data_IF_025702807475
#
_entry.id   IF_025702807475
#
_cell.length_a   1.000
_cell.length_b   1.000
_cell.length_c   1.000
_cell.angle_alpha   90.00
_cell.angle_beta   90.00
_cell.angle_gamma   90.00
#
_symmetry.space_group_name_H-M   'P 1'
#
loop_
_entity.id
_entity.type
_entity.pdbx_description
1 polymer ?
#
# COMPACT_ATOMS: atom_id res chain seq x y z
N UNK A 1 46.19 8.44 45.94
CA UNK A 1 45.32 9.05 45.17
C UNK A 1 45.00 7.90 44.34
N UNK A 2 43.48 7.43 44.47
CA UNK A 2 43.02 6.87 43.41
C UNK A 2 42.36 7.26 42.63
N UNK A 3 42.52 7.62 41.37
CA UNK A 3 41.58 8.50 40.56
C UNK A 3 40.43 7.02 39.73
N UNK A 4 39.02 7.07 40.05
CA UNK A 4 37.84 6.21 39.71
C UNK A 4 37.86 7.11 38.46
N UNK A 5 38.00 5.82 37.38
CA UNK A 5 37.34 6.29 36.05
C UNK A 5 35.75 5.24 36.16
N UNK A 6 34.99 6.70 35.83
CA UNK A 6 34.30 6.35 35.58
C UNK A 6 33.43 5.70 33.94
N UNK A 7 33.23 4.26 33.84
CA UNK A 7 32.67 4.20 32.77
C UNK A 7 31.45 4.27 32.00
N UNK A 8 30.96 5.58 31.68
CA UNK A 8 29.20 5.59 31.07
C UNK A 8 29.06 4.48 29.82
N UNK A 9 28.65 3.80 30.38
CA UNK A 9 27.96 2.81 29.69
C UNK A 9 27.26 3.50 28.92
N UNK A 10 26.72 4.32 27.89
CA UNK A 10 25.67 4.46 26.72
C UNK A 10 25.10 3.56 26.31
N UNK A 11 24.37 3.17 27.39
CA UNK A 11 23.16 1.66 27.10
C UNK A 11 22.39 2.33 25.30
N UNK A 12 22.70 2.08 24.61
CA UNK A 12 21.82 2.07 23.23
C UNK A 12 20.44 1.33 23.05
N UNK A 13 19.61 1.91 24.09
CA UNK A 13 18.17 2.06 24.24
C UNK A 13 17.78 1.64 22.15
N UNK A 14 18.73 0.43 21.57
CA UNK A 14 17.72 0.08 20.42
C UNK A 14 16.32 -0.04 20.46
N UNK A 15 15.59 0.38 20.39
CA UNK A 15 13.74 0.61 20.57
C UNK A 15 13.85 -0.47 19.54
N UNK A 16 14.21 -1.97 19.71
CA UNK A 16 12.97 -2.14 18.54
C UNK A 16 11.77 -2.48 19.36
N UNK A 17 11.32 -2.02 18.28
CA UNK A 17 9.88 -2.44 18.12
C UNK A 17 9.46 -3.17 18.23
N UNK A 18 8.66 -3.89 19.52
CA UNK A 18 8.23 -5.90 19.60
C UNK A 18 7.82 -5.50 18.19
N UNK A 19 8.10 -7.07 17.12
CA UNK A 19 7.45 -7.32 15.83
C UNK A 19 6.52 -7.30 16.33
N UNK A 20 4.96 -6.45 15.96
CA UNK A 20 3.86 -6.48 16.15
C UNK A 20 3.51 -8.04 15.84
N UNK A 21 2.88 -8.82 16.35
CA UNK A 21 2.42 -10.06 15.84
C UNK A 21 1.17 -10.07 14.82
N UNK A 22 1.57 -10.12 14.17
CA UNK A 22 0.43 -10.46 12.75
C UNK A 22 -0.43 -10.82 12.80
N UNK A 23 -0.12 -12.20 13.88
CA UNK A 23 -1.36 -12.70 14.17
C UNK A 23 -2.52 -12.54 14.86
N UNK A 24 -1.46 -11.76 15.98
CA UNK A 24 -2.63 -11.04 16.67
C UNK A 24 -3.29 -9.81 16.28
N UNK A 25 -3.04 -9.24 15.11
CA UNK A 25 -3.38 -7.97 14.33
C UNK A 25 -4.44 -8.45 13.45
N UNK A 26 -4.47 -9.69 12.75
CA UNK A 26 -5.44 -10.38 11.97
C UNK A 26 -6.71 -11.05 13.18
N UNK A 27 -6.67 -11.33 14.54
CA UNK A 27 -7.46 -12.22 14.88
C UNK A 27 -8.13 -10.55 15.90
N UNK A 28 -7.46 -9.22 16.09
CA UNK A 28 -8.52 -8.63 16.40
C UNK A 28 -9.15 -7.91 15.36
N UNK A 29 -8.78 -7.73 13.72
CA UNK A 29 -9.31 -7.08 12.82
C UNK A 29 -8.97 -8.28 11.81
N UNK A 30 -9.75 -9.05 11.57
CA UNK A 30 -9.99 -10.02 10.22
C UNK A 30 -9.52 -9.62 9.01
N UNK A 31 -9.98 -7.80 8.87
CA UNK A 31 -9.65 -7.42 7.34
C UNK A 31 -8.17 -7.08 6.65
N UNK A 32 -7.64 -7.49 8.02
CA UNK A 32 -6.05 -7.30 8.04
C UNK A 32 -5.40 -8.26 6.75
N UNK A 33 -6.19 -9.90 6.62
CA UNK A 33 -5.68 -10.70 6.19
C UNK A 33 -6.02 -10.23 4.27
N UNK A 34 -6.66 -9.61 4.24
CA UNK A 34 -7.05 -9.26 2.99
C UNK A 34 -5.55 -8.70 2.39
N UNK A 35 -4.36 -8.24 3.11
CA UNK A 35 -3.39 -7.82 2.35
C UNK A 35 -3.45 -6.28 1.31
N UNK A 36 -3.21 -6.29 0.15
CA UNK A 36 -2.99 -5.83 -0.34
C UNK A 36 -4.83 -4.69 -1.05
N UNK A 37 -5.88 -5.71 -0.73
CA UNK A 37 -7.31 -5.43 -0.67
C UNK A 37 -7.73 -4.85 0.57
N UNK A 38 -6.54 -4.48 2.00
CA UNK A 38 -7.21 -4.44 2.83
C UNK A 38 -7.52 -2.46 2.75
N UNK A 39 -9.20 -1.72 3.08
CA UNK A 39 -8.99 -0.91 3.16
C UNK A 39 -8.14 0.17 3.78
N UNK A 40 -8.12 1.53 3.21
CA UNK A 40 -7.36 2.45 3.90
C UNK A 40 -7.24 2.79 5.40
N UNK A 41 -6.64 2.37 6.22
CA UNK A 41 -6.79 2.79 7.54
C UNK A 41 -6.97 4.14 7.96
N UNK A 42 -7.65 4.24 8.72
CA UNK A 42 -7.53 5.90 9.33
C UNK A 42 -6.27 6.51 10.32
N UNK A 43 -5.73 7.22 10.06
CA UNK A 43 -3.92 7.60 10.69
C UNK A 43 -4.30 8.03 11.90
N UNK A 44 -3.75 6.77 12.78
CA UNK A 44 -3.56 7.17 14.80
C UNK A 44 -3.24 7.77 15.42
N UNK A 45 -2.18 8.68 14.85
CA UNK A 45 -0.74 9.11 15.79
C UNK A 45 -0.51 10.73 15.07
N UNK A 46 -0.29 11.49 16.04
CA UNK A 46 -0.01 12.93 16.04
C UNK A 46 1.03 13.18 15.11
N UNK A 47 1.16 13.93 14.14
CA UNK A 47 2.43 14.46 14.10
C UNK A 47 3.18 15.18 14.87
N UNK A 48 4.88 14.80 14.81
CA UNK A 48 5.55 16.20 15.41
C UNK A 48 5.36 17.73 14.58
N UNK A 49 5.15 18.40 15.81
CA UNK A 49 5.18 19.72 15.17
C UNK A 49 6.36 20.19 14.43
N UNK A 50 6.34 21.32 13.70
CA UNK A 50 7.30 21.75 12.62
C UNK A 50 8.48 22.59 13.26
N UNK A 51 9.50 22.12 12.62
CA UNK A 51 10.65 22.68 13.18
C UNK A 51 10.41 24.43 13.91
N UNK A 52 11.40 24.11 14.84
CA UNK A 52 11.39 25.56 15.07
C UNK A 52 11.21 26.70 14.27
N UNK A 53 10.76 28.06 14.00
CA UNK A 53 10.87 29.08 13.16
C UNK A 53 10.58 28.51 11.51
N UNK A 54 10.47 27.54 11.61
CA UNK A 54 10.02 27.11 9.86
C UNK A 54 8.37 26.80 9.98
N UNK A 55 7.80 27.12 8.68
CA UNK A 55 6.88 26.22 8.58
C UNK A 55 6.63 25.46 7.28
N UNK A 56 5.67 25.05 7.12
CA UNK A 56 5.44 23.70 6.08
C UNK A 56 5.01 25.15 4.75
N UNK A 57 5.45 24.67 3.35
CA UNK A 57 5.26 25.38 2.72
C UNK A 57 5.36 24.96 0.78
N UNK A 58 5.38 23.48 0.88
CA UNK A 58 5.13 22.15 -0.02
C UNK A 58 5.16 20.65 0.05
N UNK A 59 4.29 20.54 -0.47
CA UNK A 59 4.10 18.98 -0.68
C UNK A 59 4.29 18.06 -1.65
N UNK A 60 5.07 17.04 -1.60
CA UNK A 60 5.01 16.35 -3.14
C UNK A 60 4.31 15.05 -2.37
N UNK A 61 3.44 14.69 -3.21
CA UNK A 61 2.71 13.15 -2.96
C UNK A 61 3.03 12.47 -4.34
N UNK A 62 2.76 10.97 -3.90
CA UNK A 62 2.37 9.92 -4.73
C UNK A 62 1.31 8.88 -3.99
N UNK A 63 0.07 8.54 -4.61
CA UNK A 63 -0.99 7.97 -3.62
C UNK A 63 -1.25 6.86 -4.89
N UNK A 64 -1.47 5.65 -4.38
CA UNK A 64 -2.60 4.46 -5.01
C UNK A 64 -3.86 4.81 -5.08
N UNK A 65 -4.81 4.78 -6.10
CA UNK A 65 -6.18 4.53 -6.05
C UNK A 65 -7.28 3.86 -4.93
N UNK A 66 -7.98 4.73 -4.59
CA UNK A 66 -8.79 3.81 -3.84
C UNK A 66 -9.46 2.59 -3.59
N UNK A 67 -10.61 2.58 -2.85
CA UNK A 67 -10.83 0.81 -2.56
C UNK A 67 -11.62 1.08 -3.94
N UNK A 68 -11.77 -0.28 -4.84
CA UNK A 68 -12.37 -0.81 -5.88
C UNK A 68 -12.95 -1.86 -5.83
N UNK A 69 -13.61 -2.19 -7.26
CA UNK A 69 -13.83 -3.66 -7.25
C UNK A 69 -13.07 -4.39 -8.02
N UNK A 70 -13.37 -6.33 -7.70
CA UNK A 70 -11.84 -6.95 -8.77
C UNK A 70 -12.20 -6.38 -10.07
N UNK A 71 -10.14 -6.74 -10.24
CA UNK A 71 -10.51 -6.48 -11.55
C UNK A 71 -11.19 -7.46 -13.05
N UNK A 72 -10.76 -8.80 -12.58
CA UNK A 72 -11.13 -9.93 -13.17
C UNK A 72 -12.14 -10.77 -12.52
N UNK A 73 -13.27 -10.27 -13.62
CA UNK A 73 -14.86 -11.39 -13.73
C UNK A 73 -14.80 -12.84 -12.98
N UNK A 74 -13.69 -13.33 -13.87
CA UNK A 74 -13.60 -14.69 -12.98
C UNK A 74 -13.02 -14.86 -11.36
N UNK A 75 -13.01 -14.23 -10.99
CA UNK A 75 -12.86 -14.23 -9.21
C UNK A 75 -13.41 -13.79 -8.57
N UNK A 76 -15.15 -13.09 -9.43
CA UNK A 76 -15.99 -13.90 -8.64
C UNK A 76 -17.08 -14.78 -9.18
N UNK A 77 -16.65 -14.66 -10.60
CA UNK A 77 -17.56 -16.21 -11.22
C UNK A 77 -17.01 -17.52 -11.03
N UNK A 78 -15.82 -17.90 -10.61
CA UNK A 78 -15.49 -19.07 -10.44
C UNK A 78 -16.02 -19.63 -9.06
N UNK A 79 -15.95 -18.79 -8.06
CA UNK A 79 -16.39 -19.38 -6.81
C UNK A 79 -18.10 -19.64 -6.70
N UNK A 80 -18.76 -18.66 -7.57
CA UNK A 80 -20.23 -18.71 -7.52
C UNK A 80 -20.68 -19.31 -8.37
N UNK A 81 -20.05 -20.02 -9.58
CA UNK A 81 -20.88 -20.75 -10.14
C UNK A 81 -20.21 -22.11 -9.89
N UNK A 82 -19.37 -22.43 -9.09
CA UNK A 82 -19.14 -23.62 -8.26
C UNK A 82 -19.59 -24.02 -6.86
N UNK A 83 -19.91 -23.00 -6.46
CA UNK A 83 -21.58 -23.16 -5.35
C UNK A 83 -22.61 -23.25 -5.98
N UNK A 84 -22.85 -22.60 -7.01
CA UNK A 84 -23.97 -22.86 -7.35
C UNK A 84 -24.10 -24.36 -8.45
N UNK A 85 -23.61 -24.32 -9.13
CA UNK A 85 -23.57 -25.78 -9.67
C UNK A 85 -23.75 -26.83 -8.08
N UNK A 86 -23.23 -26.81 -7.08
CA UNK A 86 -22.89 -27.63 -5.71
C UNK A 86 -24.84 -27.38 -5.24
N UNK A 87 -25.24 -26.49 -5.42
CA UNK A 87 -26.76 -26.13 -4.62
C UNK A 87 -27.55 -26.97 -5.42
N UNK A 88 -27.83 -26.59 -7.27
CA UNK A 88 -28.25 -27.53 -7.77
C UNK A 88 -28.51 -28.96 -7.70
N UNK A 89 -27.47 -29.66 -7.27
CA UNK A 89 -27.13 -30.77 -6.97
C UNK A 89 -27.35 -31.58 -5.58
N UNK A 90 -27.88 -30.74 -4.68
CA UNK A 90 -28.57 -30.85 -3.21
C UNK A 90 -26.88 -30.88 -2.56
N UNK A 91 -25.99 -30.30 -3.08
CA UNK A 91 -24.68 -30.76 -1.99
C UNK A 91 -24.23 -29.83 -1.16
N UNK A 92 -24.77 -28.61 -0.78
CA UNK A 92 -24.88 -27.53 -0.20
C UNK A 92 -25.59 -27.97 0.65
N UNK A 93 -24.85 -27.74 2.10
CA UNK A 93 -25.70 -27.55 3.39
C UNK A 93 -26.08 -25.85 3.51
N UNK A 94 -26.35 -25.70 4.65
CA UNK A 94 -27.53 -24.31 4.78
C UNK A 94 -26.02 -22.95 5.00
N UNK A 95 -25.24 -23.74 4.94
CA UNK A 95 -24.31 -22.35 5.49
C UNK A 95 -23.52 -22.21 4.40
N UNK A 96 -23.22 -23.70 3.44
CA UNK A 96 -23.04 -23.11 1.83
C UNK A 96 -23.58 -22.41 0.91
N UNK A 97 -25.54 -22.53 1.56
CA UNK A 97 -26.33 -21.87 0.59
C UNK A 97 -26.27 -20.66 0.53
N UNK A 98 -25.98 -19.95 2.84
CA UNK A 98 -25.63 -18.50 2.85
C UNK A 98 -24.77 -17.89 1.55
N UNK A 99 -23.35 -19.24 2.07
CA UNK A 99 -22.24 -18.21 1.23
C UNK A 99 -22.56 -17.90 -0.02
N UNK A 100 -23.52 -18.63 -0.90
CA UNK A 100 -23.63 -18.67 -2.59
C UNK A 100 -24.52 -17.57 -2.30
N UNK A 101 -25.13 -17.27 -1.56
CA UNK A 101 -26.03 -16.17 -1.31
C UNK A 101 -25.51 -14.51 -1.72
N UNK A 102 -24.20 -14.52 -0.26
CA UNK A 102 -23.63 -13.29 -0.13
C UNK A 102 -22.70 -13.61 -1.24
N UNK A 103 -21.82 -14.54 -2.10
CA UNK A 103 -20.99 -14.13 -3.30
C UNK A 103 -21.74 -13.89 -4.40
N UNK A 104 -23.20 -14.12 -4.40
CA UNK A 104 -24.51 -13.48 -5.37
C UNK A 104 -24.27 -12.08 -5.47
N UNK A 105 -24.76 -11.41 -4.49
CA UNK A 105 -25.10 -10.12 -4.27
C UNK A 105 -23.83 -9.21 -4.31
N UNK A 106 -22.30 -9.75 -3.52
CA UNK A 106 -21.11 -8.90 -4.25
C UNK A 106 -20.91 -8.99 -5.74
N UNK A 107 -21.34 -10.51 -6.11
CA UNK A 107 -20.81 -10.48 -7.93
C UNK A 107 -21.90 -9.79 -8.54
N UNK A 108 -22.99 -9.62 -8.19
CA UNK A 108 -24.18 -8.53 -8.81
C UNK A 108 -23.51 -7.50 -8.74
N UNK A 109 -23.43 -6.70 -7.45
CA UNK A 109 -23.00 -5.49 -7.10
C UNK A 109 -21.71 -4.92 -8.20
N UNK A 110 -21.08 -6.03 -8.20
CA UNK A 110 -19.81 -5.98 -9.06
C UNK A 110 -19.79 -5.78 -11.16
N UNK A 111 -21.26 -6.17 -11.13
CA UNK A 111 -21.44 -6.50 -13.00
C UNK A 111 -21.39 -4.77 -13.26
N UNK A 112 -20.73 -5.09 -14.75
CA UNK A 112 -20.13 -3.84 -15.51
C UNK A 112 -19.16 -2.58 -14.61
N UNK A 113 -18.30 -3.69 -13.56
CA UNK A 113 -17.92 -2.47 -12.61
C UNK A 113 -16.54 -2.55 -11.96
N UNK A 114 -16.44 -4.06 -12.87
CA UNK A 114 -14.74 -4.41 -12.95
C UNK A 114 -13.52 -3.30 -12.67
N UNK A 115 -12.96 -3.35 -11.71
CA UNK A 115 -11.81 -2.83 -11.65
C UNK A 115 -11.84 -1.43 -11.30
N UNK A 116 -13.30 -0.65 -11.18
CA UNK A 116 -13.84 0.64 -10.92
C UNK A 116 -13.55 0.75 -9.53
N UNK A 117 -13.87 2.17 -9.46
CA UNK A 117 -13.34 2.77 -7.84
C UNK A 117 -14.29 3.18 -7.03
N UNK A 118 -14.66 2.28 -5.76
CA UNK A 118 -16.13 2.49 -5.65
C UNK A 118 -16.26 3.63 -4.19
N UNK A 119 -17.57 3.83 -4.18
CA UNK A 119 -18.10 4.81 -3.40
C UNK A 119 -16.90 5.60 -2.02
N UNK A 120 -16.85 4.39 -1.66
CA UNK A 120 -15.68 3.77 -0.51
C UNK A 120 -13.97 4.45 -0.93
N UNK A 121 -13.76 4.15 -2.30
CA UNK A 121 -12.51 4.58 -2.94
C UNK A 121 -12.51 6.28 -2.87
N UNK A 122 -13.70 6.34 -3.46
CA UNK A 122 -14.00 8.00 -3.54
C UNK A 122 -13.89 9.20 -2.31
N UNK A 123 -14.74 8.16 -1.17
CA UNK A 123 -14.14 9.16 0.14
C UNK A 123 -13.24 9.03 0.85
N UNK A 124 -12.37 7.86 0.97
CA UNK A 124 -10.94 7.65 1.33
C UNK A 124 -9.98 9.06 0.76
N UNK A 125 -10.11 9.33 -0.61
CA UNK A 125 -9.23 10.21 -1.07
C UNK A 125 -9.53 11.56 -1.15
N UNK A 126 -11.18 12.02 -1.05
CA UNK A 126 -12.03 13.06 0.16
C UNK A 126 -11.20 13.40 1.33
N UNK A 127 -10.92 12.14 2.16
CA UNK A 127 -10.50 12.03 3.90
C UNK A 127 -9.07 12.50 4.04
N UNK A 128 -8.35 11.52 2.80
CA UNK A 128 -6.78 11.62 2.94
C UNK A 128 -6.68 13.60 2.63
N UNK A 129 -7.47 13.90 1.42
CA UNK A 129 -7.00 15.50 1.28
C UNK A 129 -7.80 16.42 2.21
N UNK A 130 -8.81 16.11 2.62
CA UNK A 130 -8.89 16.96 3.87
C UNK A 130 -8.48 16.65 5.07
N UNK A 131 -7.57 16.02 5.58
CA UNK A 131 -6.87 15.50 6.70
C UNK A 131 -5.56 16.59 6.46
N UNK A 132 -4.88 16.46 4.65
CA UNK A 132 -3.78 16.72 4.42
C UNK A 132 -3.92 18.50 4.45
N UNK A 133 -4.93 19.09 3.67
CA UNK A 133 -5.57 20.81 4.04
C UNK A 133 -5.00 21.13 5.53
N UNK A 134 -6.16 19.96 6.41
CA UNK A 134 -6.25 20.54 7.62
C UNK A 134 -4.91 20.32 8.61
N UNK A 135 -4.14 19.14 8.05
CA UNK A 135 -2.43 19.04 8.92
C UNK A 135 -1.64 20.16 8.45
N UNK A 136 -2.16 20.88 7.23
CA UNK A 136 -0.52 21.86 6.63
C UNK A 136 -1.45 23.19 5.77
N UNK A 137 -2.03 23.59 6.93
CA UNK A 137 -3.02 24.63 6.27
C UNK A 137 -1.83 25.73 5.10
N UNK A 138 -0.76 25.73 5.68
CA UNK A 138 -0.29 26.80 5.24
C UNK A 138 0.46 26.45 3.84
N UNK A 139 0.44 25.39 3.32
CA UNK A 139 0.65 25.00 1.92
C UNK A 139 -0.33 25.45 1.23
N UNK A 140 -1.63 25.45 1.48
CA UNK A 140 -2.84 25.58 0.85
C UNK A 140 -3.50 26.87 1.05
N UNK A 141 -2.60 28.05 1.68
CA UNK A 141 -3.71 29.02 1.91
C UNK A 141 -3.35 30.16 0.58
N UNK A 142 -4.89 30.45 0.31
CA UNK A 142 -5.10 31.53 -0.85
C UNK A 142 -4.94 31.10 -2.06
N UNK A 143 -4.13 31.57 -2.98
CA UNK A 143 -4.20 30.98 -4.93
C UNK A 143 -2.93 30.33 -4.93
N UNK A 144 -2.50 29.54 -4.03
CA UNK A 144 -1.48 28.47 -4.48
C UNK A 144 -2.39 27.45 -5.83
N UNK A 145 -1.00 27.29 -6.63
CA UNK A 145 -1.13 26.08 -7.51
C UNK A 145 -1.25 24.64 -6.88
N UNK A 146 -1.69 23.94 -7.06
CA UNK A 146 -2.27 22.39 -7.16
C UNK A 146 -1.82 21.75 -8.46
N UNK A 147 -0.38 21.24 -8.55
CA UNK A 147 -0.85 20.33 -9.96
C UNK A 147 -0.94 18.95 -9.62
N UNK A 148 -1.78 18.57 -10.56
CA UNK A 148 -1.90 16.81 -10.04
C UNK A 148 -2.24 16.02 -11.26
N UNK A 149 -1.33 14.44 -11.08
CA UNK A 149 -1.16 14.02 -12.43
C UNK A 149 -1.83 12.67 -11.98
N UNK A 150 -2.53 12.21 -13.02
CA UNK A 150 -3.10 10.32 -12.90
C UNK A 150 -2.53 9.52 -13.55
N UNK A 151 -2.22 8.06 -13.25
CA UNK A 151 -2.13 7.53 -14.82
C UNK A 151 -3.45 7.34 -15.54
N UNK A 152 -3.38 6.91 -16.67
CA UNK A 152 -4.81 7.09 -17.52
C UNK A 152 -5.22 6.24 -17.30
N UNK A 153 -5.54 5.44 -16.02
CA UNK A 153 -6.45 3.97 -15.38
C UNK A 153 -7.39 5.13 -14.41
N UNK A 154 -8.56 4.63 -15.20
CA UNK A 154 -10.26 5.44 -14.95
C UNK A 154 -9.98 5.55 -13.32
N UNK A 155 -9.81 4.77 -12.71
CA UNK A 155 -10.07 4.77 -10.84
C UNK A 155 -9.08 5.54 -10.42
N UNK A 156 -7.79 5.84 -11.07
CA UNK A 156 -6.64 6.78 -10.79
C UNK A 156 -6.87 7.66 -10.91
N UNK A 157 -7.82 8.44 -12.35
CA UNK A 157 -8.24 9.42 -12.53
C UNK A 157 -9.03 10.20 -11.50
N UNK A 158 -10.31 9.35 -11.41
CA UNK A 158 -11.23 9.59 -10.53
C UNK A 158 -11.08 9.51 -8.42
N UNK A 159 -9.87 8.90 -8.68
CA UNK A 159 -9.25 8.98 -7.13
C UNK A 159 -8.36 10.40 -7.22
N UNK A 160 -7.60 11.19 -7.78
CA UNK A 160 -7.47 12.42 -8.58
C UNK A 160 -8.82 13.11 -7.92
N UNK A 161 -9.76 13.20 -8.90
CA UNK A 161 -10.65 13.95 -9.18
C UNK A 161 -11.73 14.46 -7.50
N UNK A 162 -11.97 12.96 -6.88
CA UNK A 162 -11.83 13.34 -5.31
C UNK A 162 -11.21 14.04 -4.63
N UNK A 163 -9.96 13.44 -4.66
CA UNK A 163 -8.88 14.28 -3.60
C UNK A 163 -9.10 15.87 -4.29
N UNK A 164 -9.22 16.23 -5.30
CA UNK A 164 -9.16 17.44 -5.85
C UNK A 164 -10.54 18.77 -5.61
N UNK A 165 -11.71 18.04 -5.60
CA UNK A 165 -13.15 18.48 -5.74
C UNK A 165 -12.91 18.81 -3.95
N UNK A 166 -12.31 17.69 -3.19
CA UNK A 166 -12.41 18.30 -1.94
C UNK A 166 -11.51 19.44 -1.32
N UNK A 167 -10.31 19.29 -2.30
CA UNK A 167 -9.53 20.26 -2.02
C UNK A 167 -10.00 22.00 -2.16
N UNK A 168 -10.95 22.10 -3.46
CA UNK A 168 -11.48 23.19 -3.66
C UNK A 168 -12.86 23.26 -2.51
N UNK A 169 -13.11 22.79 -2.25
CA UNK A 169 -14.21 22.64 -1.46
C UNK A 169 -14.27 23.87 -0.52
N UNK A 170 -12.70 23.32 -0.16
CA UNK A 170 -11.92 23.29 1.40
C UNK A 170 -11.48 25.01 0.75
N UNK A 171 -10.73 25.24 0.11
CA UNK A 171 -10.50 26.62 -0.64
C UNK A 171 -10.62 26.66 -1.87
N UNK A 172 -11.82 27.23 -2.38
CA UNK A 172 -12.16 28.14 -3.66
C UNK A 172 -11.21 28.34 -4.89
N UNK A 173 -10.49 29.45 -3.86
CA UNK A 173 -9.12 30.22 -4.64
C UNK A 173 -7.75 29.36 -4.85
N UNK A 174 -8.01 28.07 -4.94
CA UNK A 174 -6.82 27.27 -5.58
C UNK A 174 -7.07 27.31 -6.87
N UNK A 175 -5.41 27.15 -7.56
CA UNK A 175 -5.36 27.04 -8.91
C UNK A 175 -4.89 25.91 -9.22
N UNK A 176 -5.93 24.73 -9.61
CA UNK A 176 -5.82 23.89 -10.23
C UNK A 176 -4.83 23.82 -11.68
N UNK A 177 -3.80 22.44 -11.77
CA UNK A 177 -3.65 22.56 -13.32
C UNK A 177 -3.64 20.42 -12.98
N UNK A 178 -4.38 20.10 -13.80
CA UNK A 178 -4.43 18.48 -13.65
C UNK A 178 -4.13 17.66 -15.32
N UNK A 179 -3.62 16.71 -15.23
CA UNK A 179 -3.59 15.76 -16.30
C UNK A 179 -3.46 13.83 -16.10
N UNK A 180 -3.83 13.52 -17.01
CA UNK A 180 -3.79 12.05 -17.22
C UNK A 180 -3.07 11.54 -18.77
N UNK A 181 -1.72 11.65 -18.60
CA UNK A 181 -1.05 11.67 -19.77
C UNK A 181 -0.18 10.02 -20.01
N UNK A 182 -0.27 9.55 -21.78
CA UNK A 182 0.56 8.46 -21.74
C UNK A 182 2.10 9.31 -21.87
N UNK A 183 1.95 10.73 -21.91
CA UNK A 183 3.51 10.87 -21.87
C UNK A 183 3.92 10.90 -20.25
N UNK A 184 3.44 10.86 -19.72
CA UNK A 184 4.12 10.85 -18.12
C UNK A 184 4.09 9.40 -17.52
N UNK A 185 3.39 8.56 -18.49
CA UNK A 185 3.56 7.28 -17.79
C UNK A 185 4.94 6.25 -17.79
N UNK A 186 6.19 6.68 -18.55
CA UNK A 186 7.47 6.71 -18.24
C UNK A 186 8.13 6.59 -16.71
N UNK A 187 7.53 7.77 -16.17
CA UNK A 187 7.72 7.72 -14.46
C UNK A 187 6.33 7.48 -13.76
N UNK A 188 5.10 7.55 -13.99
CA UNK A 188 4.05 7.72 -13.06
C UNK A 188 3.31 6.34 -12.68
N UNK A 189 3.96 5.44 -14.20
CA UNK A 189 3.76 3.91 -14.42
C UNK A 189 4.92 3.43 -14.94
N UNK A 190 5.68 3.12 -14.55
CA UNK A 190 6.66 2.70 -15.97
C UNK A 190 7.10 1.23 -15.81
N UNK A 191 7.00 0.59 -17.42
CA UNK A 191 7.03 -0.62 -17.63
C UNK A 191 8.47 -1.07 -18.18
N UNK A 192 9.18 -1.15 -17.47
CA UNK A 192 10.34 -1.83 -17.56
C UNK A 192 10.68 -2.74 -17.84
N UNK A 193 10.62 -3.60 -19.63
CA UNK A 193 10.50 -5.22 -19.94
C UNK A 193 12.34 -5.72 -19.18
N UNK A 194 12.79 -5.00 -18.95
CA UNK A 194 14.28 -5.98 -18.62
C UNK A 194 13.94 -6.54 -16.42
N UNK A 195 13.26 -5.35 -15.99
CA UNK A 195 13.15 -5.49 -14.75
C UNK A 195 11.53 -6.81 -14.28
N UNK A 196 10.81 -5.91 -15.63
CA UNK A 196 9.34 -7.21 -15.48
C UNK A 196 9.73 -8.35 -16.02
N UNK A 197 10.91 -8.67 -16.62
CA UNK A 197 11.70 -10.13 -17.14
C UNK A 197 12.05 -10.46 -15.85
N UNK A 198 12.56 -10.38 -14.64
CA UNK A 198 13.61 -10.20 -13.55
C UNK A 198 12.47 -10.68 -12.38
N UNK A 199 11.02 -10.33 -12.61
CA UNK A 199 10.14 -10.30 -11.24
C UNK A 199 9.89 -10.87 -10.86
N UNK A 200 9.89 -12.40 -11.14
CA UNK A 200 9.44 -13.77 -10.25
C UNK A 200 10.44 -14.94 -11.28
N UNK A 201 11.63 -14.78 -10.78
CA UNK A 201 12.79 -15.71 -11.60
C UNK A 201 12.71 -17.20 -10.78
N UNK A 202 12.96 -18.18 -11.50
CA UNK A 202 12.88 -19.96 -11.42
C UNK A 202 13.23 -19.40 -9.49
N UNK A 203 14.00 -19.53 -9.03
CA UNK A 203 14.56 -19.50 -7.96
C UNK A 203 13.21 -18.85 -7.34
N UNK A 204 13.24 -17.37 -7.41
CA UNK A 204 11.42 -16.98 -6.64
C UNK A 204 10.33 -17.80 -6.99
N UNK A 205 9.83 -18.49 -7.93
CA UNK A 205 9.05 -19.29 -8.00
C UNK A 205 9.25 -20.40 -6.98
N UNK A 206 10.36 -21.41 -7.24
CA UNK A 206 10.75 -22.45 -6.19
C UNK A 206 10.31 -22.21 -4.74
N UNK A 207 11.02 -20.82 -4.16
CA UNK A 207 10.58 -20.51 -2.90
C UNK A 207 9.60 -20.51 -2.62
N UNK A 208 8.53 -19.82 -3.74
CA UNK A 208 7.45 -19.61 -3.65
C UNK A 208 6.38 -20.90 -3.00
N UNK A 209 6.89 -22.24 -4.22
CA UNK A 209 5.83 -22.89 -4.38
C UNK A 209 6.59 -23.82 -2.91
N UNK A 210 7.87 -23.96 -2.47
CA UNK A 210 7.91 -24.63 -1.22
C UNK A 210 7.68 -24.01 -0.33
N UNK A 211 7.29 -22.60 0.14
CA UNK A 211 6.72 -21.88 1.14
C UNK A 211 5.76 -22.48 1.47
N UNK A 212 4.01 -22.46 -0.41
CA UNK A 212 3.67 -23.07 -0.25
C UNK A 212 2.55 -24.37 0.14
N UNK A 213 3.94 -25.40 -0.28
CA UNK A 213 3.63 -26.17 0.86
C UNK A 213 3.75 -26.44 1.69
N UNK A 214 4.55 -25.86 2.53
CA UNK A 214 4.53 -25.95 3.53
C UNK A 214 3.38 -25.26 4.59
N UNK A 215 2.92 -24.31 3.93
CA UNK A 215 1.93 -23.40 4.48
C UNK A 215 0.56 -23.87 3.46
N UNK A 216 -0.23 -25.15 3.65
CA UNK A 216 -1.16 -25.41 2.91
C UNK A 216 -2.79 -24.41 3.26
N UNK A 217 -3.41 -24.80 2.05
CA UNK A 217 -4.15 -23.54 2.13
C UNK A 217 -5.34 -24.55 2.65
N UNK A 218 -6.33 -23.82 3.89
CA UNK A 218 -7.53 -24.20 4.55
C UNK A 218 -7.86 -24.84 3.92
N UNK A 219 -8.70 -26.26 4.47
CA UNK A 219 -9.50 -27.21 3.04
C UNK A 219 -10.83 -26.58 4.23
N UNK A 220 -11.11 -26.90 5.23
CA UNK A 220 -12.39 -26.72 6.40
C UNK A 220 -13.08 -25.55 6.00
N UNK A 221 -12.88 -24.35 5.81
CA UNK A 221 -13.88 -23.72 5.36
C UNK A 221 -14.16 -23.81 4.21
N UNK A 222 -13.66 -24.32 3.21
CA UNK A 222 -14.79 -24.83 2.11
C UNK A 222 -15.47 -26.10 1.95
N UNK A 223 -14.87 -27.37 2.86
CA UNK A 223 -15.12 -28.31 3.05
C UNK A 223 -16.50 -27.83 3.98
N UNK A 224 -16.21 -27.07 4.85
CA UNK A 224 -17.55 -27.27 5.72
C UNK A 224 -18.87 -26.69 5.02
N UNK A 225 -18.71 -26.07 3.91
CA UNK A 225 -20.11 -25.68 2.79
C UNK A 225 -21.13 -26.94 2.19
N UNK A 226 -20.38 -28.05 2.24
CA UNK A 226 -20.63 -29.20 1.54
C UNK A 226 -21.40 -30.08 2.54
N UNK A 227 -22.99 -30.64 1.91
CA UNK A 227 -23.16 -32.04 2.59
C UNK A 227 -22.81 -33.19 2.71
N UNK A 228 -22.21 -33.64 1.58
CA UNK A 228 -21.29 -34.28 0.78
C UNK A 228 -20.05 -34.57 1.01
N UNK A 229 -18.89 -34.81 1.83
CA UNK A 229 -17.77 -34.97 1.87
C UNK A 229 -16.61 -35.86 0.52
N UNK A 230 -17.74 -37.05 0.22
CA UNK A 230 -17.06 -37.43 -1.21
C UNK A 230 -17.13 -36.35 -2.02
N UNK A 231 -18.39 -35.80 -2.45
CA UNK A 231 -18.59 -35.21 -3.43
C UNK A 231 -17.76 -34.11 -3.13
N UNK A 232 -17.42 -32.99 -2.17
CA UNK A 232 -16.33 -32.19 -2.36
C UNK A 232 -14.85 -32.72 -2.42
N UNK A 233 -14.24 -34.14 -2.17
CA UNK A 233 -13.00 -34.21 -2.42
C UNK A 233 -12.67 -34.73 -3.37
N UNK A 234 -13.55 -35.32 -4.34
CA UNK A 234 -13.48 -36.06 -5.54
C UNK A 234 -13.97 -34.78 -6.90
N UNK A 235 -14.95 -34.17 -6.46
CA UNK A 235 -15.34 -32.99 -7.62
C UNK A 235 -15.06 -31.63 -7.34
N UNK A 236 -14.38 -31.12 -6.38
CA UNK A 236 -14.50 -29.80 -6.42
C UNK A 236 -12.99 -29.78 -5.83
N UNK A 237 -12.00 -28.67 -6.65
CA UNK A 237 -10.90 -28.60 -6.43
C UNK A 237 -10.45 -27.29 -5.12
N UNK A 238 -10.24 -28.06 -3.95
CA UNK A 238 -10.94 -26.89 -2.48
C UNK A 238 -9.69 -25.97 -2.35
N UNK A 239 -8.47 -25.88 -2.99
CA UNK A 239 -7.49 -24.74 -3.01
C UNK A 239 -7.85 -23.96 -3.73
N UNK A 240 -8.11 -24.16 -4.73
CA UNK A 240 -8.55 -23.20 -5.99
C UNK A 240 -9.78 -22.52 -5.30
N UNK A 241 -10.95 -23.25 -5.18
CA UNK A 241 -12.11 -22.76 -4.55
C UNK A 241 -12.03 -22.10 -3.67
N UNK A 242 -11.39 -22.07 -2.27
CA UNK A 242 -10.69 -21.24 -1.39
C UNK A 242 -10.13 -20.16 -1.70
N UNK A 243 -8.70 -19.99 -2.95
CA UNK A 243 -8.24 -19.02 -3.39
C UNK A 243 -9.50 -17.95 -3.61
N UNK A 244 -10.58 -18.23 -4.45
CA UNK A 244 -11.07 -17.40 -4.96
C UNK A 244 -12.48 -17.02 -4.15
N UNK A 245 -13.03 -17.59 -3.16
CA UNK A 245 -13.65 -17.05 -2.23
C UNK A 245 -12.57 -16.34 -0.98
N UNK A 246 -11.67 -16.35 -0.94
CA UNK A 246 -11.27 -15.73 -0.35
C UNK A 246 -10.44 -14.22 -0.97
N UNK A 247 -10.22 -13.58 -2.04
CA UNK A 247 -10.52 -13.24 -2.64
C UNK A 247 -11.94 -12.16 -2.71
N UNK A 248 -12.65 -12.63 -2.90
CA UNK A 248 -14.27 -11.97 -3.02
C UNK A 248 -14.22 -11.51 -1.17
N UNK A 249 -13.61 -12.20 -0.67
CA UNK A 249 -13.84 -12.36 1.34
C UNK A 249 -13.01 -11.15 1.39
N UNK A 250 -11.88 -10.74 0.78
CA UNK A 250 -10.93 -9.70 0.87
C UNK A 250 -11.14 -8.40 0.19
N UNK A 251 -12.28 -8.64 -0.83
CA UNK A 251 -12.91 -7.36 -1.34
C UNK A 251 -14.12 -6.89 -0.61
N UNK A 252 -14.71 -7.48 -0.17
CA UNK A 252 -16.02 -7.01 0.46
C UNK A 252 -16.03 -5.87 1.31
N UNK A 253 -15.06 -5.63 1.99
CA UNK A 253 -14.82 -4.80 2.82
C UNK A 253 -14.28 -3.41 2.14
N UNK A 254 -14.01 -3.76 0.80
CA UNK A 254 -14.39 -2.42 0.31
C UNK A 254 -15.29 -1.35 -0.91
N UNK A 255 -16.42 -2.72 -0.45
CA UNK A 255 -17.84 -2.22 -1.42
C UNK A 255 -18.83 -1.67 -0.39
N UNK A 256 -19.81 -0.99 -1.19
CA UNK A 256 -21.24 -0.55 -0.16
C UNK A 256 -21.90 -1.74 0.45
N UNK A 257 -20.93 -2.88 0.14
CA UNK A 257 -21.98 -4.14 0.53
C UNK A 257 -21.20 -4.83 2.40
N UNK A 258 -20.30 -3.52 2.54
CA UNK A 258 -19.20 -4.40 3.67
C UNK A 258 -19.94 -4.24 5.34
N UNK A 259 -20.87 -3.53 5.58
CA UNK A 259 -21.82 -3.97 6.76
C UNK A 259 -23.11 -4.76 6.47
N UNK A 260 -23.28 -5.25 5.62
CA UNK A 260 -24.41 -6.39 5.06
C UNK A 260 -23.73 -7.48 4.71
N UNK A 261 -22.66 -7.49 4.55
CA UNK A 261 -22.37 -8.92 4.02
C UNK A 261 -20.69 -9.46 4.55
N UNK A 262 -20.75 -10.14 5.54
CA UNK A 262 -19.37 -10.72 6.49
C UNK A 262 -19.38 -12.46 5.74
N UNK A 263 -18.07 -12.96 5.35
CA UNK A 263 -17.38 -13.60 4.97
C UNK A 263 -16.34 -14.14 6.13
N UNK A 264 -15.97 -13.29 6.81
CA UNK A 264 -14.50 -13.65 8.46
C UNK A 264 -15.43 -14.64 9.17
N UNK A 265 -16.75 -14.83 9.30
CA UNK A 265 -17.33 -16.17 10.05
C UNK A 265 -17.10 -17.51 9.28
N UNK A 266 -16.62 -17.96 7.76
CA UNK A 266 -16.43 -18.33 7.54
C UNK A 266 -14.82 -19.32 7.64
N UNK A 267 -13.87 -18.45 8.20
CA UNK A 267 -12.88 -18.98 8.82
C UNK A 267 -12.08 -18.82 10.29
N UNK A 268 -11.50 -19.03 10.51
CA UNK A 268 -10.31 -18.80 11.65
C UNK A 268 -9.41 -17.99 11.56
N UNK A 269 -8.66 -17.78 12.97
CA UNK A 269 -7.41 -16.65 12.77
C UNK A 269 -6.73 -17.60 11.97
N UNK A 270 -5.90 -18.69 12.72
CA UNK A 270 -4.96 -19.44 11.66
C UNK A 270 -5.30 -19.66 10.35
N UNK A 271 -6.36 -19.89 9.58
CA UNK A 271 -6.63 -20.25 8.37
C UNK A 271 -6.61 -18.55 8.00
N UNK A 272 -7.13 -17.65 8.67
CA UNK A 272 -6.89 -16.06 7.33
C UNK A 272 -4.98 -15.69 7.67
N UNK A 273 -4.81 -16.15 9.14
CA UNK A 273 -3.19 -15.63 9.03
C UNK A 273 -2.52 -16.75 8.13
N UNK A 274 -2.46 -18.21 7.49
CA UNK A 274 -2.33 -18.37 6.30
C UNK A 274 -2.05 -18.19 4.62
N UNK A 275 -3.39 -17.67 4.60
CA UNK A 275 -4.00 -16.87 3.73
C UNK A 275 -3.35 -15.70 3.52
N UNK A 276 -2.67 -14.50 4.35
CA UNK A 276 -2.32 -13.53 4.43
C UNK A 276 -0.89 -14.17 4.34
N UNK A 277 -0.20 -14.87 4.86
CA UNK A 277 1.34 -15.28 4.80
C UNK A 277 1.47 -14.87 3.18
N UNK A 278 0.95 -16.31 2.96
CA UNK A 278 1.51 -16.25 1.25
C UNK A 278 1.18 -15.18 0.10
N UNK A 279 0.18 -14.46 0.12
CA UNK A 279 0.06 -13.16 -0.65
C UNK A 279 1.44 -12.33 -0.08
N UNK A 280 1.69 -12.05 1.25
CA UNK A 280 2.85 -11.36 1.80
C UNK A 280 3.61 -11.79 1.34
N UNK A 281 4.74 -13.29 1.07
CA UNK A 281 5.67 -13.67 0.80
C UNK A 281 5.49 -13.59 -0.84
N UNK A 282 4.24 -13.52 -1.59
CA UNK A 282 4.60 -13.30 -2.93
C UNK A 282 4.60 -11.59 -3.22
N UNK A 283 4.23 -10.81 -2.77
CA UNK A 283 4.31 -9.69 -3.14
C UNK A 283 5.96 -9.30 -2.52
N UNK A 284 6.25 -9.78 -1.66
CA UNK A 284 7.87 -9.38 -1.35
C UNK A 284 9.09 -10.18 -2.51
N UNK A 285 8.40 -11.11 -2.58
CA UNK A 285 9.45 -12.38 -4.14
C UNK A 285 8.92 -11.56 -5.66
N UNK A 286 7.99 -10.81 -5.46
CA UNK A 286 7.63 -10.04 -6.23
C UNK A 286 8.18 -9.03 -6.93
N UNK A 287 8.04 -8.32 -5.74
CA UNK A 287 8.15 -6.61 -6.30
C UNK A 287 8.82 -5.79 -5.34
N UNK A 288 9.06 -6.98 -4.18
CA UNK A 288 10.18 -6.16 -3.26
C UNK A 288 11.79 -6.10 -3.45
N UNK A 289 12.12 -6.32 -2.33
CA UNK A 289 13.75 -5.73 -2.19
C UNK A 289 14.58 -7.41 -2.47
N UNK A 290 13.29 -8.30 -2.45
CA UNK A 290 13.97 -10.08 -2.41
C UNK A 290 15.76 -10.23 -2.93
N UNK A 291 16.33 -10.65 -2.32
CA UNK A 291 17.54 -11.54 -2.96
C UNK A 291 17.34 -11.89 -4.14
N UNK A 292 16.33 -13.03 -3.84
CA UNK A 292 15.90 -14.03 -4.92
C UNK A 292 15.76 -13.37 -6.28
N UNK A 293 14.93 -12.21 -6.59
CA UNK A 293 14.84 -11.69 -7.58
C UNK A 293 16.13 -10.31 -7.86
N UNK A 294 17.07 -10.87 -7.08
CA UNK A 294 18.47 -9.69 -7.34
C UNK A 294 18.19 -8.39 -6.58
N UNK A 295 17.00 -8.21 -5.64
CA UNK A 295 17.01 -7.23 -4.95
C UNK A 295 16.62 -5.45 -6.12
N UNK A 296 16.43 -5.80 -7.49
CA UNK A 296 16.26 -4.81 -7.72
C UNK A 296 15.13 -4.34 -7.88
N UNK A 297 14.11 -4.51 -7.99
CA UNK A 297 12.56 -4.62 -8.30
C UNK A 297 12.28 -3.37 -7.45
N UNK A 298 12.71 -2.61 -6.74
CA UNK A 298 12.46 -1.09 -6.18
C UNK A 298 13.03 0.07 -7.20
N UNK A 299 13.95 -0.68 -7.92
CA UNK A 299 14.63 0.78 -8.98
C UNK A 299 13.63 0.72 -10.14
N UNK A 300 12.17 -0.10 -10.16
CA UNK A 300 11.64 -0.13 -11.33
C UNK A 300 10.82 1.25 -10.76
N UNK A 301 11.06 2.07 -10.01
CA UNK A 301 10.06 3.54 -9.18
C UNK A 301 11.34 4.50 -8.89
N UNK A 302 12.84 4.40 -10.40
CA UNK A 302 13.84 5.22 -10.28
C UNK A 302 13.61 6.52 -10.88
N UNK A 303 12.74 6.34 -12.10
CA UNK A 303 12.44 7.23 -12.87
C UNK A 303 11.27 8.09 -12.31
N UNK A 304 10.39 7.93 -11.35
CA UNK A 304 9.64 7.89 -10.05
C UNK A 304 9.97 9.13 -9.15
N UNK A 305 11.21 8.43 -8.55
CA UNK A 305 11.50 9.24 -7.74
C UNK A 305 12.48 10.13 -8.33
N UNK A 306 13.18 10.18 -9.57
CA UNK A 306 13.66 11.05 -10.20
C UNK A 306 12.94 12.42 -10.36
N UNK A 307 11.88 12.30 -10.54
CA UNK A 307 10.91 13.66 -11.31
C UNK A 307 10.53 14.05 -10.18
N UNK A 308 10.06 13.09 -8.90
CA UNK A 308 9.70 13.88 -7.49
C UNK A 308 11.27 14.58 -6.71
N UNK A 309 12.36 14.37 -7.41
CA UNK A 309 13.31 15.09 -6.61
C UNK A 309 13.24 16.47 -7.48
N UNK A 310 13.26 16.23 -8.85
CA UNK A 310 13.10 17.44 -9.62
C UNK A 310 12.82 18.34 -9.47
N UNK A 311 10.98 17.93 -9.82
CA UNK A 311 10.22 18.91 -9.21
C UNK A 311 10.40 19.79 -7.81
N UNK A 312 10.37 18.63 -6.52
CA UNK A 312 10.79 19.47 -5.82
C UNK A 312 12.03 20.60 -5.73
N UNK A 313 13.02 20.14 -6.28
CA UNK A 313 14.02 21.90 -6.62
C UNK A 313 13.21 22.79 -7.17
N UNK A 314 12.64 22.72 -8.16
CA UNK A 314 12.13 23.11 -9.07
C UNK A 314 10.60 24.26 -8.05
N UNK A 315 10.06 23.66 -7.27
CA UNK A 315 9.04 24.13 -6.21
C UNK A 315 9.35 24.91 -5.27
N UNK A 316 10.83 24.56 -4.88
CA UNK A 316 11.04 24.74 -3.64
C UNK A 316 11.90 26.24 -3.83
N UNK A 317 12.50 26.73 -5.59
CA UNK A 317 12.64 28.24 -5.68
C UNK A 317 11.37 28.93 -5.84
N UNK A 318 10.39 28.16 -5.43
CA UNK A 318 8.95 29.56 -6.15
C UNK A 318 8.96 30.12 -3.97
N UNK A 319 8.10 31.16 -4.67
CA UNK A 319 7.92 31.91 -3.08
C UNK A 319 6.56 31.16 -2.73
N UNK A 320 5.45 30.74 -3.34
CA UNK A 320 4.94 29.94 -2.78
C UNK A 320 3.89 28.55 -3.55
N UNK A 321 4.95 27.58 -3.85
CA UNK A 321 4.77 26.79 -4.55
C UNK A 321 3.18 25.64 -4.62
N UNK A 322 2.71 25.69 -3.55
CA UNK A 322 1.25 24.72 -3.14
C UNK A 322 1.63 23.22 -2.71
N UNK A 323 1.19 22.29 -3.89
CA UNK A 323 1.31 21.04 -3.62
C UNK A 323 1.38 20.41 -5.11
N UNK A 324 2.51 19.26 -5.48
CA UNK A 324 2.39 18.44 -6.66
C UNK A 324 1.91 17.27 -6.48
N UNK A 325 0.75 16.57 -6.74
CA UNK A 325 0.13 15.31 -6.27
C UNK A 325 0.04 14.41 -7.73
N UNK A 326 0.49 13.22 -6.88
CA UNK A 326 0.46 12.01 -8.05
C UNK A 326 -0.25 10.73 -7.43
N UNK A 327 -1.22 10.60 -8.54
CA UNK A 327 -2.30 8.79 -8.21
C UNK A 327 -1.96 8.18 -9.02
N UNK A 328 -1.38 6.77 -8.52
CA UNK A 328 -1.43 5.64 -9.63
C UNK A 328 -1.82 4.30 -8.88
N UNK A 329 -0.70 3.64 -8.52
CA UNK A 329 -1.09 2.20 -8.04
C UNK A 329 -0.21 1.55 -6.98
N UNK A 330 -0.73 0.48 -6.55
CA UNK A 330 0.15 -0.24 -5.13
C UNK A 330 1.95 -0.94 -6.10
N UNK A 331 1.81 -1.25 -7.53
CA UNK A 331 3.30 -1.42 -7.52
C UNK A 331 4.04 -0.57 -8.26
N UNK A 332 3.30 0.85 -7.68
CA UNK A 332 4.33 2.12 -7.37
C UNK A 332 4.96 2.07 -6.06
N UNK A 333 3.69 2.31 -5.41
CA UNK A 333 3.62 2.63 -3.92
C UNK A 333 4.91 1.83 -3.27
N UNK A 334 4.39 0.35 -3.04
CA UNK A 334 5.55 -0.37 -2.58
C UNK A 334 6.51 -0.46 -3.05
N UNK A 335 7.18 -0.64 -4.02
CA UNK A 335 8.39 -0.11 -4.54
C UNK A 335 9.36 0.77 -3.95
N UNK A 336 8.37 2.06 -4.45
CA UNK A 336 9.08 3.53 -4.18
C UNK A 336 9.15 3.39 -2.40
N UNK A 337 8.37 2.77 -1.76
CA UNK A 337 8.46 2.48 -0.55
C UNK A 337 10.36 1.80 0.17
N UNK A 338 10.52 0.64 -0.93
CA UNK A 338 11.45 -0.29 -0.56
C UNK A 338 12.66 0.38 -1.12
N UNK A 339 12.31 0.86 -2.53
CA UNK A 339 13.81 2.18 -2.67
C UNK A 339 14.20 3.32 -2.13
N UNK A 340 13.09 3.52 -1.14
CA UNK A 340 13.64 5.06 -0.44
C UNK A 340 14.13 4.38 1.07
N UNK A 341 13.34 2.97 1.41
CA UNK A 341 14.03 2.27 2.50
C UNK A 341 13.06 3.04 3.87
N UNK A 342 11.87 3.20 3.87
CA UNK A 342 10.96 3.71 4.62
C UNK A 342 10.49 2.98 5.73
N UNK A 343 11.02 2.77 7.03
CA UNK A 343 10.73 2.03 7.93
C UNK A 343 11.57 1.02 7.81
N UNK A 344 12.68 0.45 7.31
CA UNK A 344 13.03 -0.16 6.72
C UNK A 344 12.58 -1.15 6.00
N UNK A 345 11.83 -1.15 5.08
CA UNK A 345 11.15 -1.67 3.98
C UNK A 345 12.01 -2.50 2.87
N UNK A 346 13.79 -1.79 2.90
CA UNK A 346 14.11 -2.36 2.21
C UNK A 346 15.39 -3.38 2.19
N UNK A 347 14.65 -3.94 3.72
CA UNK A 347 15.22 -5.18 4.20
C UNK A 347 15.52 -6.53 3.17
N UNK A 348 16.59 -6.81 3.26
CA UNK A 348 16.92 -8.17 2.22
C UNK A 348 16.61 -9.13 2.60
N UNK A 349 15.76 -10.44 2.94
CA UNK A 349 15.58 -11.30 3.51
C UNK A 349 15.57 -12.96 2.87
N UNK A 350 16.77 -13.38 3.23
CA UNK A 350 16.93 -14.54 2.45
C UNK A 350 15.84 -15.97 2.73
N UNK A 351 15.53 -15.79 4.32
CA UNK A 351 14.37 -17.14 4.53
C UNK A 351 13.14 -16.29 4.47
N UNK A 352 12.23 -16.39 3.79
CA UNK A 352 11.14 -15.93 3.49
C UNK A 352 10.17 -15.95 4.96
N UNK A 353 10.37 -17.11 5.70
CA UNK A 353 9.68 -17.25 6.88
C UNK A 353 9.89 -16.25 8.02
N UNK A 354 11.08 -15.13 8.11
CA UNK A 354 11.48 -14.44 8.51
C UNK A 354 10.56 -13.39 8.05
N UNK A 355 10.07 -13.00 7.13
CA UNK A 355 9.54 -12.08 6.55
C UNK A 355 8.77 -10.73 7.54
N UNK A 356 8.44 -11.74 8.45
CA UNK A 356 7.09 -10.98 9.81
C UNK A 356 8.28 -10.10 10.46
N UNK A 357 9.16 -11.32 11.20
CA UNK A 357 10.15 -10.73 12.04
C UNK A 357 11.11 -9.55 12.06
N UNK A 358 11.47 -9.74 10.56
CA UNK A 358 12.27 -8.45 9.55
C UNK A 358 11.23 -7.19 9.69
N UNK A 359 9.89 -7.50 10.16
CA UNK A 359 9.23 -6.30 10.17
C UNK A 359 8.39 -5.87 8.80
N UNK A 360 8.52 -6.81 7.53
CA UNK A 360 7.93 -6.52 6.82
C UNK A 360 6.65 -7.11 6.17
N UNK A 361 5.82 -6.40 6.88
CA UNK A 361 4.03 -6.51 6.29
C UNK A 361 3.27 -5.19 5.46
N UNK A 362 3.15 -6.28 4.50
CA UNK A 362 2.54 -6.08 3.34
C UNK A 362 1.35 -4.74 3.42
N UNK A 363 -0.12 -5.08 4.20
CA UNK A 363 -1.17 -3.99 4.34
C UNK A 363 -0.39 -2.98 4.94
N UNK A 364 0.54 -2.87 5.94
CA UNK A 364 1.10 -1.75 6.75
C UNK A 364 1.78 -0.58 5.46
N UNK A 365 2.02 -1.42 4.25
CA UNK A 365 2.87 -0.81 3.38
C UNK A 365 1.84 0.08 2.42
N UNK A 366 0.89 -0.44 1.57
CA UNK A 366 0.15 -0.41 0.69
C UNK A 366 -1.27 -1.08 0.69
N UNK A 367 -2.26 -0.57 1.85
CA UNK A 367 -3.36 -0.81 1.59
C UNK A 367 -4.38 0.29 0.62
N UNK A 368 -5.57 -0.22 0.07
CA UNK A 368 -6.36 0.80 -0.39
C UNK A 368 -6.06 2.08 -0.07
N UNK A 369 -5.53 2.95 -0.99
CA UNK A 369 -5.60 4.52 -0.86
C UNK A 369 -4.05 4.80 -0.63
N UNK A 370 -3.36 4.13 -0.25
CA UNK A 370 -1.79 4.15 -0.21
C UNK A 370 -0.67 5.18 -0.45
N UNK A 371 -0.42 6.19 0.25
CA UNK A 371 0.52 7.09 0.09
C UNK A 371 2.08 7.10 0.36
N UNK A 372 2.50 7.79 -0.11
CA UNK A 372 3.85 9.25 0.60
C UNK A 372 4.08 9.97 0.19
N UNK A 373 3.73 10.94 1.53
CA UNK A 373 3.70 12.13 1.36
C UNK A 373 5.20 12.76 1.92
N UNK A 374 5.65 13.82 1.18
CA UNK A 374 6.21 14.96 1.64
C UNK A 374 6.38 16.44 1.83
N UNK A 375 6.62 16.39 2.92
CA UNK A 375 6.34 17.87 3.78
C UNK A 375 7.07 18.42 3.79
N UNK A 376 7.40 19.73 3.39
CA UNK A 376 8.55 20.60 2.81
C UNK A 376 8.23 21.72 4.25
N UNK A 377 9.75 22.18 4.68
CA UNK A 377 9.12 23.60 5.73
C UNK A 377 10.30 24.12 5.52
N UNK A 378 9.84 25.51 5.64
CA UNK A 378 11.12 26.56 5.44
C UNK A 378 10.98 27.87 6.09
N UNK A 379 11.94 28.95 6.49
CA UNK A 379 11.62 29.80 7.34
C UNK A 379 10.82 31.10 6.51
N UNK A 380 11.71 30.94 5.36
CA UNK A 380 11.21 32.18 4.26
C UNK A 380 11.83 31.69 3.13
N UNK A 381 11.00 32.41 1.85
CA UNK A 381 11.93 31.82 0.12
C UNK A 381 13.34 31.42 -0.05
N UNK A 382 14.12 32.36 0.51
CA UNK A 382 15.61 32.61 1.00
C UNK A 382 16.17 31.70 1.86
N UNK A 383 15.35 30.36 2.50
CA UNK A 383 15.80 29.88 3.12
C UNK A 383 16.60 28.90 2.81
N UNK A 384 18.24 28.47 2.75
CA UNK A 384 18.60 27.84 1.62
C UNK A 384 18.58 26.12 2.67
N UNK A 385 18.25 26.32 4.35
CA UNK A 385 18.35 25.42 4.90
C UNK A 385 16.94 24.61 4.51
N UNK A 386 16.28 23.73 3.67
CA UNK A 386 15.36 23.39 3.57
C UNK A 386 14.75 21.96 4.39
N UNK A 387 14.18 22.35 5.31
CA UNK A 387 13.98 20.48 5.66
C UNK A 387 12.55 19.65 5.00
N UNK A 388 12.32 18.41 5.06
CA UNK A 388 11.54 17.85 4.77
C UNK A 388 11.16 16.91 6.01
N UNK A 389 10.04 16.44 6.44
CA UNK A 389 9.46 15.14 6.84
C UNK A 389 8.58 13.82 5.84
N UNK A 390 8.45 12.84 6.25
CA UNK A 390 7.84 11.73 4.92
C UNK A 390 7.03 11.44 5.91
N UNK A 391 5.76 11.25 5.55
CA UNK A 391 4.56 10.33 6.13
C UNK A 391 4.40 9.02 4.56
N UNK A 392 4.31 8.17 5.61
CA UNK A 392 4.10 6.54 4.67
C UNK A 392 2.63 6.29 5.50
N UNK A 393 1.52 6.29 4.28
CA UNK A 393 0.32 6.52 5.16
C UNK A 393 -0.60 6.99 6.05
N UNK A 394 0.17 8.61 5.64
CA UNK A 394 -0.25 9.47 6.99
C UNK A 394 0.04 9.64 8.09
N UNK A 395 1.42 8.47 8.71
CA UNK A 395 2.22 8.47 9.57
C UNK A 395 3.51 9.20 9.53
N UNK A 396 4.04 9.19 10.13
CA UNK A 396 5.59 9.93 9.89
C UNK A 396 6.19 8.36 9.41
N UNK A 397 7.44 8.38 8.80
CA UNK A 397 8.21 7.23 8.40
C UNK A 397 9.68 7.80 8.56
N UNK A 398 10.84 6.97 8.76
CA UNK A 398 12.40 7.22 8.76
C UNK A 398 12.97 6.64 7.45
N UNK A 399 13.73 7.71 7.34
CA UNK A 399 14.56 7.27 6.30
C UNK A 399 15.98 6.80 6.33
N UNK A 400 16.68 5.74 5.90
CA UNK A 400 18.07 5.12 6.05
C UNK A 400 19.48 6.30 5.95
N UNK A 401 19.00 7.81 6.12
CA UNK A 401 19.74 8.24 5.88
C UNK A 401 20.20 9.00 7.30
N UNK A 402 21.17 9.91 7.87
CA UNK A 402 21.93 10.14 9.15
C UNK A 402 20.92 11.53 8.84
N UNK A 403 20.55 12.20 9.88
CA UNK A 403 19.82 13.30 10.59
C UNK A 403 20.03 13.82 11.52
N UNK A 404 20.21 14.99 11.67
CA UNK A 404 20.50 15.71 13.54
C UNK A 404 19.10 16.38 13.97
N UNK A 405 17.67 16.15 13.09
CA UNK A 405 16.86 17.28 13.63
C UNK A 405 15.65 16.01 13.19
N UNK A 406 15.71 14.43 13.26
CA UNK A 406 14.81 13.38 13.34
C UNK A 406 13.22 14.19 14.02
N UNK A 407 12.08 13.74 13.46
CA UNK A 407 11.89 12.74 12.21
C UNK A 407 12.25 13.70 11.27
N UNK A 408 12.63 15.31 10.69
CA UNK A 408 13.18 16.07 9.78
C UNK A 408 14.69 15.76 9.19
N UNK A 409 14.81 15.54 8.10
CA UNK A 409 15.66 15.57 6.77
C UNK A 409 16.11 16.95 6.50
N UNK A 410 17.52 17.40 6.28
CA UNK A 410 17.58 18.22 5.16
C UNK A 410 17.58 17.53 3.69
N UNK A 411 17.06 18.55 2.95
CA UNK A 411 16.42 18.14 1.81
C UNK A 411 17.92 18.08 0.91
N UNK A 412 19.15 18.67 0.87
CA UNK A 412 20.26 18.63 0.31
C UNK A 412 20.47 17.22 0.10
N UNK A 413 20.67 16.75 1.25
CA UNK A 413 21.68 15.03 1.61
C UNK A 413 20.23 14.00 1.03
N UNK A 414 19.26 14.35 1.27
CA UNK A 414 18.28 13.56 1.07
C UNK A 414 18.65 13.60 -0.91
N UNK A 415 18.51 14.41 -1.49
CA UNK A 415 18.89 14.74 -2.77
C UNK A 415 20.03 14.23 -3.30
N UNK A 416 21.14 14.33 -2.59
CA UNK A 416 22.64 13.58 -2.90
C UNK A 416 22.54 12.43 -2.88
N UNK A 417 21.95 12.06 -1.77
CA UNK A 417 21.63 10.39 -1.70
C UNK A 417 21.07 9.60 -2.48
N UNK A 418 19.88 10.04 -2.62
CA UNK A 418 18.91 9.37 -3.53
C UNK A 418 19.33 9.43 -5.37
N UNK A 419 19.81 10.07 -5.65
CA UNK A 419 20.32 10.69 -7.11
C UNK A 419 21.27 9.84 -7.12
N UNK A 420 22.66 9.68 -6.30
CA UNK A 420 23.60 9.11 -6.60
C UNK A 420 23.21 7.30 -6.42
N UNK A 421 22.27 6.97 -5.53
CA UNK A 421 21.79 5.55 -5.57
C UNK A 421 21.24 4.90 -6.83
N UNK A 422 19.77 6.20 -7.25
CA UNK A 422 19.45 5.81 -8.46
C UNK A 422 20.78 5.66 -9.81
N UNK A 423 21.20 6.70 -10.11
CA UNK A 423 22.32 6.91 -10.71
C UNK A 423 23.73 5.28 -10.90
N UNK A 424 23.20 5.28 -9.75
CA UNK A 424 24.59 4.15 -9.62
C UNK A 424 23.88 2.92 -9.63
N UNK A 425 22.49 2.48 -10.05
CA UNK A 425 22.04 1.07 -10.88
C UNK A 425 21.98 1.18 -11.93
N UNK A 426 22.80 0.15 -12.26
CA UNK A 426 23.22 -0.77 -13.56
C UNK A 426 22.08 -1.86 -14.05
N UNK A 427 21.61 -1.72 -15.19
CA UNK A 427 20.23 -2.64 -15.64
C UNK A 427 21.33 -4.23 -15.97
#
# INVERSE_FOLDING_TARGET
MRKLIIIAILGSFTLQAAAQDVWKEIDQDPRRSASNYMAYPEPTKPLTPAPKGKKPFYISHYGRHGSRFIINHRDYDYPYFTLQLADSLGKLNAKGQEILRRMKLLRDDATDRLGELTPLGAQQHRDIARRMYNRFPEVFKGDVCIDAKSTVVIRCILSMENALQELVSLNPKLRITHDASEHDMYYMNLRDPKLRAKRMPKASQDIYNEFCLRHIDPKRPVESLFNDTAYSNNCINLERLNYYIFKVVSIAQNTELRDKVDFYDLYNTDELYVNWQKDNVYWYLTYGPSPQNGGTQPFSQRNLLRKMIEEADSCIALPRPGATLRFGHETMVMPLTCLLGLNGYDVQVDDVEQLEDKGWVNYRIFPMGANIQFIFYRKNPKDQDVLFKILLNEEEATLPIPTDCAPYYHWSDFRQHYLQKIDNYKD
#
